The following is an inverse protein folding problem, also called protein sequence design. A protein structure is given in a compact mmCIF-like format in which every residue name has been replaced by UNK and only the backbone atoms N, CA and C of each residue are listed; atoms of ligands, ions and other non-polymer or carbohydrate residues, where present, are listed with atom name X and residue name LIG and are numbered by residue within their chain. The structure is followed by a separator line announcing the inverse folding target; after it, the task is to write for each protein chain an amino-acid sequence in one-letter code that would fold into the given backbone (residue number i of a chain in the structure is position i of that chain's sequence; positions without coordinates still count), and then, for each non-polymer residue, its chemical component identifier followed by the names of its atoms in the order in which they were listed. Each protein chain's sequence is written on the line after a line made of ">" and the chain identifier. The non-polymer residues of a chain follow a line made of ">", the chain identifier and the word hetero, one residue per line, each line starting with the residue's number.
data_IF_630255055410
#
_entry.id   IF_630255055410
#
_cell.length_a   1.000
_cell.length_b   1.000
_cell.length_c   1.000
_cell.angle_alpha   90.00
_cell.angle_beta   90.00
_cell.angle_gamma   90.00
#
_symmetry.space_group_name_H-M   'P 1'
#
loop_
_entity.id
_entity.type
_entity.pdbx_description
1 polymer ?
#
# COMPACT_ATOMS: atom_id res chain seq x y z
N UNK A 1 -13.94 13.65 -15.88
CA UNK A 1 -14.06 14.99 -15.31
C UNK A 1 -13.32 14.19 -14.19
N UNK A 2 -11.93 15.00 -13.58
CA UNK A 2 -11.39 14.49 -12.29
C UNK A 2 -12.00 14.89 -11.05
N UNK A 3 -12.03 13.92 -9.81
CA UNK A 3 -13.09 14.08 -8.73
C UNK A 3 -12.40 15.50 -8.20
N UNK A 4 -13.66 16.21 -7.69
CA UNK A 4 -13.52 17.55 -7.26
C UNK A 4 -12.40 16.90 -6.13
N UNK A 5 -11.46 17.85 -5.43
CA UNK A 5 -10.93 17.88 -3.80
C UNK A 5 -11.97 18.08 -3.48
N UNK A 6 -11.97 17.24 -2.45
CA UNK A 6 -13.36 17.37 -0.93
C UNK A 6 -12.88 18.71 -0.12
N UNK A 7 -11.74 19.39 0.10
CA UNK A 7 -11.30 20.48 0.90
C UNK A 7 -10.92 21.77 -0.52
N UNK A 8 -10.81 23.18 0.09
CA UNK A 8 -10.84 23.84 -0.76
C UNK A 8 -8.98 24.13 -0.46
N UNK A 9 -8.18 25.06 -1.06
CA UNK A 9 -7.01 25.71 -0.46
C UNK A 9 -6.65 26.28 0.32
N UNK A 10 -6.95 26.78 1.35
CA UNK A 10 -7.12 27.36 2.34
C UNK A 10 -7.35 26.22 4.10
N UNK A 11 -8.43 25.05 3.22
CA UNK A 11 -8.55 23.72 4.34
C UNK A 11 -7.23 22.78 4.20
N UNK A 12 -6.76 23.02 2.95
CA UNK A 12 -5.60 22.00 2.90
C UNK A 12 -4.63 22.77 3.00
N UNK A 13 -4.23 24.14 3.76
CA UNK A 13 -3.19 25.11 3.95
C UNK A 13 -3.26 24.54 5.38
N UNK A 14 -4.25 24.79 5.94
CA UNK A 14 -4.55 24.06 7.76
C UNK A 14 -4.28 22.85 8.24
N UNK A 15 -4.98 21.76 6.99
CA UNK A 15 -4.39 20.91 7.36
C UNK A 15 -2.84 20.25 7.18
N UNK A 16 -2.20 20.94 6.72
CA UNK A 16 -0.72 20.84 6.27
C UNK A 16 -0.20 21.44 7.36
N UNK A 17 -0.81 22.64 7.96
CA UNK A 17 0.01 23.33 9.64
C UNK A 17 -0.33 22.31 10.70
N UNK A 18 -1.15 21.77 10.75
CA UNK A 18 -1.45 20.73 11.40
C UNK A 18 -0.35 19.69 11.82
N UNK A 19 0.21 19.41 10.98
CA UNK A 19 0.73 18.35 10.44
C UNK A 19 1.80 17.64 12.11
N UNK A 20 2.81 18.42 12.17
CA UNK A 20 3.94 18.65 13.53
C UNK A 20 2.77 18.26 14.62
N UNK A 21 1.85 18.73 14.92
CA UNK A 21 1.19 18.35 15.96
C UNK A 21 0.55 17.17 15.87
N UNK A 22 0.12 16.90 14.97
CA UNK A 22 -0.43 15.36 14.76
C UNK A 22 0.32 14.28 15.21
N UNK A 23 2.10 14.27 14.74
CA UNK A 23 3.16 13.82 14.56
C UNK A 23 3.41 13.09 15.95
N UNK A 24 4.01 14.88 16.86
CA UNK A 24 4.00 14.72 18.26
C UNK A 24 3.03 14.28 19.26
N UNK A 25 1.54 14.11 19.25
CA UNK A 25 0.76 13.13 19.64
C UNK A 25 0.62 12.05 19.64
N UNK A 26 1.66 11.47 18.21
CA UNK A 26 1.54 9.98 18.19
C UNK A 26 2.69 9.41 18.74
N UNK A 27 3.70 10.51 19.08
CA UNK A 27 4.96 9.89 20.06
C UNK A 27 4.68 9.93 21.41
N UNK A 28 3.68 10.67 21.61
CA UNK A 28 3.21 10.56 22.71
C UNK A 28 1.77 9.83 23.61
N UNK A 29 1.42 9.09 22.66
CA UNK A 29 0.16 8.45 22.73
C UNK A 29 -0.86 8.68 22.82
N UNK A 30 -1.37 9.90 22.78
CA UNK A 30 -2.22 11.21 23.02
C UNK A 30 -3.02 11.72 21.51
N UNK A 31 -2.47 10.67 20.20
CA UNK A 31 -3.86 11.18 18.71
C UNK A 31 -5.15 11.23 19.15
N UNK A 32 -5.55 10.42 19.65
CA UNK A 32 -7.36 10.21 19.87
C UNK A 32 -7.66 11.30 19.85
N UNK A 33 -7.23 12.01 21.00
CA UNK A 33 -7.28 13.40 22.01
C UNK A 33 -6.92 14.44 21.11
N UNK A 34 -5.69 14.70 20.59
CA UNK A 34 -5.29 15.55 19.79
C UNK A 34 -6.60 15.70 18.38
N UNK A 35 -6.63 14.48 17.89
CA UNK A 35 -7.63 14.24 16.48
C UNK A 35 -8.90 15.04 16.92
N UNK A 36 -9.49 14.73 18.12
CA UNK A 36 -10.74 15.22 18.66
C UNK A 36 -10.92 16.68 18.78
N UNK A 37 -9.70 17.32 19.34
CA UNK A 37 -9.21 18.85 19.52
C UNK A 37 -9.17 19.36 17.58
N UNK A 38 -8.33 18.79 17.24
CA UNK A 38 -8.12 19.03 15.66
C UNK A 38 -9.62 19.42 14.60
N UNK A 39 -10.39 18.13 15.14
CA UNK A 39 -12.03 18.37 14.65
C UNK A 39 -12.83 19.37 15.15
N UNK A 40 -12.83 19.89 16.25
CA UNK A 40 -13.27 20.77 16.97
C UNK A 40 -12.94 22.06 16.54
N UNK A 41 -11.42 22.44 16.24
CA UNK A 41 -11.04 23.34 15.87
C UNK A 41 -11.48 23.69 14.28
N UNK A 42 -11.01 22.67 13.47
CA UNK A 42 -12.27 22.32 12.21
C UNK A 42 -13.62 22.91 12.35
N UNK A 43 -13.95 22.49 12.95
CA UNK A 43 -15.36 22.84 12.74
C UNK A 43 -16.23 24.25 13.16
N UNK A 44 -15.13 24.89 14.71
CA UNK A 44 -15.27 26.01 14.76
C UNK A 44 -15.01 27.19 13.25
N UNK A 45 -14.14 26.79 12.50
CA UNK A 45 -13.43 27.19 11.14
C UNK A 45 -14.85 27.09 10.11
N UNK A 46 -15.14 25.66 9.63
CA UNK A 46 -15.52 25.62 8.73
C UNK A 46 -17.05 24.55 9.11
N UNK A 47 -17.81 25.19 9.79
CA UNK A 47 -19.45 25.08 10.31
C UNK A 47 -19.88 24.17 9.64
N UNK A 48 -19.86 22.64 9.23
CA UNK A 48 -21.11 21.69 7.79
C UNK A 48 -22.42 22.25 8.01
N UNK A 49 -22.83 23.42 9.29
CA UNK A 49 -23.97 23.61 8.85
C UNK A 49 -24.34 24.92 7.90
N UNK A 50 -23.33 25.67 8.05
CA UNK A 50 -22.93 27.00 7.08
C UNK A 50 -23.06 25.83 5.84
N UNK A 51 -22.19 25.00 5.57
CA UNK A 51 -21.75 24.62 3.68
C UNK A 51 -23.04 23.66 3.46
N UNK A 52 -23.72 22.78 4.44
CA UNK A 52 -25.13 22.24 3.80
C UNK A 52 -26.34 23.34 3.52
N UNK A 53 -26.44 24.39 4.83
CA UNK A 53 -28.20 24.83 4.70
C UNK A 53 -27.60 26.32 4.93
N UNK A 54 -26.15 26.90 4.99
CA UNK A 54 -26.41 28.17 4.82
C UNK A 54 -26.31 28.62 6.48
N UNK A 55 -26.54 30.04 6.55
CA UNK A 55 -27.06 31.12 7.55
C UNK A 55 -28.71 30.45 7.77
N UNK A 56 -29.30 29.24 8.01
CA UNK A 56 -30.67 28.92 8.06
C UNK A 56 -30.58 28.92 9.97
N UNK A 57 -31.67 29.79 10.49
CA UNK A 57 -31.24 29.97 11.58
C UNK A 57 -32.00 28.81 12.68
N UNK A 58 -32.98 28.33 11.99
CA UNK A 58 -33.90 27.14 12.64
C UNK A 58 -33.72 25.62 11.29
N UNK A 59 -32.98 24.75 12.08
CA UNK A 59 -33.47 23.51 11.04
C UNK A 59 -34.15 22.88 11.50
N UNK A 60 -34.71 22.08 10.55
CA UNK A 60 -35.95 20.88 10.99
C UNK A 60 -35.37 20.05 11.99
N UNK A 61 -35.40 18.74 11.87
CA UNK A 61 -34.95 17.80 12.83
C UNK A 61 -34.51 16.68 11.63
N UNK A 62 -35.18 16.88 10.19
CA UNK A 62 -34.45 16.16 9.04
C UNK A 62 -33.50 16.61 8.45
N UNK A 63 -33.00 17.96 8.77
CA UNK A 63 -31.58 18.58 8.79
C UNK A 63 -30.81 18.51 9.55
N UNK A 64 -31.27 18.44 10.60
CA UNK A 64 -30.43 18.17 11.76
C UNK A 64 -29.56 16.95 11.56
N UNK A 65 -30.63 15.82 11.48
CA UNK A 65 -29.94 14.48 10.78
C UNK A 65 -28.79 14.34 9.62
N UNK A 66 -29.48 15.21 8.85
CA UNK A 66 -28.10 15.76 7.99
C UNK A 66 -27.04 16.00 8.27
N UNK A 67 -26.73 16.86 8.99
CA UNK A 67 -25.80 17.71 9.42
C UNK A 67 -24.96 16.74 10.49
N UNK A 68 -25.40 15.69 10.71
CA UNK A 68 -24.91 15.06 12.32
C UNK A 68 -24.07 14.32 11.08
N UNK A 69 -24.76 13.89 10.32
CA UNK A 69 -24.06 12.55 8.90
C UNK A 69 -23.09 13.50 8.13
N UNK A 70 -23.18 14.27 8.29
CA UNK A 70 -22.42 15.00 7.55
C UNK A 70 -20.88 15.40 8.87
N UNK A 71 -20.86 15.63 9.74
CA UNK A 71 -20.52 15.85 10.91
C UNK A 71 -19.21 14.96 10.66
N UNK A 72 -20.40 13.81 10.80
CA UNK A 72 -19.36 12.50 11.07
C UNK A 72 -18.96 11.74 10.30
N UNK A 73 -19.26 11.81 8.36
CA UNK A 73 -18.17 12.09 7.19
C UNK A 73 -17.19 13.02 7.35
N UNK A 74 -17.10 13.85 7.37
CA UNK A 74 -16.10 14.49 8.08
C UNK A 74 -14.83 14.74 8.28
N UNK A 75 -15.36 14.17 9.89
CA UNK A 75 -14.66 13.83 11.14
C UNK A 75 -13.72 12.43 10.57
N UNK A 76 -13.86 11.28 9.89
CA UNK A 76 -13.38 9.89 9.37
C UNK A 76 -12.63 10.54 8.49
N UNK A 77 -12.81 11.56 6.93
CA UNK A 77 -12.36 12.05 6.10
C UNK A 77 -10.89 13.00 6.86
N UNK A 78 -11.20 13.24 7.80
CA UNK A 78 -10.06 14.39 8.53
C UNK A 78 -8.91 13.23 9.07
N UNK A 79 -9.92 12.14 9.87
CA UNK A 79 -8.96 11.14 10.64
C UNK A 79 -8.06 9.95 9.32
N UNK A 80 -8.67 10.01 8.13
CA UNK A 80 -8.34 9.06 7.18
C UNK A 80 -6.95 10.13 6.26
N UNK A 81 -7.28 11.06 6.10
CA UNK A 81 -5.93 12.22 5.83
C UNK A 81 -4.79 12.16 6.70
N UNK A 82 -5.31 12.38 7.94
CA UNK A 82 -4.04 12.21 8.80
C UNK A 82 -3.00 11.01 8.98
N UNK A 83 -3.83 9.89 8.68
CA UNK A 83 -3.39 8.77 8.91
C UNK A 83 -2.78 8.18 6.93
N UNK A 84 -3.50 8.68 6.14
CA UNK A 84 -2.57 9.03 5.12
C UNK A 84 -1.52 9.47 4.76
N UNK A 85 -1.07 10.69 5.24
CA UNK A 85 -0.25 11.68 5.73
C UNK A 85 0.49 11.50 6.48
N UNK A 86 0.97 10.49 7.12
CA UNK A 86 1.95 10.18 8.21
C UNK A 86 3.26 10.98 7.23
N UNK A 87 4.02 11.19 8.11
CA UNK A 87 5.54 11.62 7.30
C UNK A 87 6.14 10.46 6.15
N UNK A 88 6.86 11.03 5.36
CA UNK A 88 6.55 9.66 4.59
C UNK A 88 7.72 8.53 5.08
N UNK A 89 8.55 9.21 6.15
CA UNK A 89 9.63 8.55 6.67
C UNK A 89 8.81 6.95 7.35
N UNK A 90 7.66 6.65 7.55
CA UNK A 90 6.89 5.78 7.87
C UNK A 90 6.35 5.27 6.41
N UNK A 91 6.52 5.08 5.36
CA UNK A 91 6.40 4.43 3.90
C UNK A 91 5.23 3.55 4.64
N UNK A 92 4.01 3.94 4.25
CA UNK A 92 3.23 2.82 4.36
C UNK A 92 3.46 1.51 3.76
N UNK A 93 3.91 0.22 4.32
CA UNK A 93 3.71 -1.07 3.98
C UNK A 93 4.06 -1.44 2.40
N UNK A 94 4.65 -0.29 1.76
CA UNK A 94 5.58 -0.68 0.49
C UNK A 94 6.73 -1.13 0.82
N UNK A 95 6.75 -2.45 0.40
CA UNK A 95 8.25 -2.94 0.55
C UNK A 95 9.48 -2.39 0.45
N UNK A 96 10.14 -1.90 1.23
CA UNK A 96 11.32 -0.88 0.43
C UNK A 96 12.18 -1.88 -0.13
N UNK A 97 11.91 -1.15 -1.42
CA UNK A 97 12.63 -1.96 -2.65
C UNK A 97 13.93 -2.40 -2.10
N UNK A 98 14.53 -3.43 -2.09
CA UNK A 98 15.29 -4.00 -1.18
C UNK A 98 16.19 -2.86 -1.68
N UNK A 99 17.22 -2.68 -1.05
CA UNK A 99 18.74 -2.91 -1.66
C UNK A 99 18.97 -3.75 -2.34
N UNK A 100 19.26 -3.64 -3.78
CA UNK A 100 19.59 -5.38 -3.70
C UNK A 100 21.13 -5.76 -3.79
N UNK A 101 21.50 -4.84 -3.10
CA UNK A 101 22.96 -5.05 -2.80
C UNK A 101 23.01 -6.17 -0.84
N UNK A 102 21.86 -5.68 -0.73
CA UNK A 102 21.85 -6.55 1.15
C UNK A 102 20.87 -7.67 0.97
N UNK A 103 19.68 -7.80 0.38
CA UNK A 103 18.28 -8.89 -0.19
C UNK A 103 19.18 -9.45 -1.85
N UNK A 104 19.70 -10.25 -1.93
CA UNK A 104 20.18 -10.60 -3.19
C UNK A 104 19.04 -10.56 -4.39
N UNK A 105 19.20 -10.54 -5.64
CA UNK A 105 18.08 -10.32 -6.67
C UNK A 105 16.57 -11.18 -6.13
N UNK A 106 16.06 -10.20 -6.22
CA UNK A 106 14.25 -10.27 -6.17
C UNK A 106 14.23 -11.81 -6.66
N UNK A 107 14.26 -12.48 -5.84
CA UNK A 107 13.83 -14.03 -6.34
C UNK A 107 12.39 -14.03 -6.32
N UNK A 108 11.90 -13.48 -7.78
CA UNK A 108 10.48 -13.74 -8.07
C UNK A 108 10.94 -15.28 -8.10
N UNK A 109 10.00 -15.97 -7.53
CA UNK A 109 9.81 -17.70 -7.61
C UNK A 109 9.33 -17.81 -8.87
N UNK A 110 9.93 -18.50 -9.72
CA UNK A 110 9.40 -19.14 -10.81
C UNK A 110 8.05 -19.42 -10.75
N UNK A 111 7.08 -19.16 -11.80
CA UNK A 111 5.66 -19.13 -11.35
C UNK A 111 5.66 -21.16 -11.59
N UNK A 112 4.45 -21.32 -10.35
CA UNK A 112 4.35 -23.04 -10.39
C UNK A 112 3.29 -23.81 -11.68
N UNK A 113 3.40 -24.61 -12.55
CA UNK A 113 3.11 -25.21 -14.33
C UNK A 113 1.26 -24.89 -13.92
N UNK A 114 0.74 -25.41 -12.80
CA UNK A 114 -0.69 -24.56 -12.58
C UNK A 114 -0.83 -23.23 -12.66
N UNK A 115 -0.30 -22.46 -11.93
CA UNK A 115 -0.03 -20.88 -12.42
C UNK A 115 0.03 -20.56 -13.88
N UNK A 116 0.27 -21.36 -14.47
CA UNK A 116 0.91 -21.14 -16.04
C UNK A 116 -0.51 -21.55 -16.38
N UNK A 117 -1.26 -22.79 -16.43
CA UNK A 117 -2.01 -23.36 -17.18
C UNK A 117 -3.46 -22.25 -16.17
N UNK A 118 -3.63 -21.92 -14.81
CA UNK A 118 -4.79 -20.94 -14.95
C UNK A 118 -4.67 -19.65 -15.46
N UNK A 119 -3.70 -19.47 -16.21
CA UNK A 119 -3.36 -17.89 -17.12
C UNK A 119 -3.84 -18.13 -18.27
N UNK A 120 -4.42 -19.76 -19.06
CA UNK A 120 -4.31 -19.94 -20.28
C UNK A 120 -5.58 -20.19 -20.37
N UNK A 121 -6.43 -20.86 -19.75
CA UNK A 121 -7.37 -21.88 -19.25
C UNK A 121 -8.29 -21.63 -18.18
N UNK A 122 -8.07 -20.75 -17.18
CA UNK A 122 -9.06 -20.95 -15.68
C UNK A 122 -10.60 -19.98 -16.56
N UNK A 123 -10.24 -19.06 -17.58
CA UNK A 123 -11.37 -18.57 -18.13
C UNK A 123 -12.43 -19.04 -18.06
N UNK A 124 -12.05 -20.58 -19.16
CA UNK A 124 -13.27 -21.63 -19.74
C UNK A 124 -13.79 -22.13 -18.57
N UNK A 125 -12.84 -22.72 -17.53
CA UNK A 125 -13.55 -23.45 -15.97
C UNK A 125 -13.60 -22.66 -14.68
N UNK A 126 -14.13 -21.24 -15.33
CA UNK A 126 -14.34 -20.75 -14.21
C UNK A 126 -15.89 -20.59 -13.56
N UNK A 127 -16.91 -20.89 -14.31
CA UNK A 127 -18.04 -21.43 -14.37
C UNK A 127 -17.97 -23.00 -13.57
N UNK A 128 -17.66 -23.86 -13.49
CA UNK A 128 -17.14 -24.91 -13.26
C UNK A 128 -16.83 -24.80 -11.70
N UNK A 129 -16.08 -23.58 -11.47
CA UNK A 129 -15.72 -23.89 -9.94
C UNK A 129 -16.28 -22.57 -9.08
N UNK A 130 -16.85 -22.04 -9.76
CA UNK A 130 -17.91 -21.11 -8.99
C UNK A 130 -19.07 -22.41 -8.30
N UNK A 131 -19.92 -23.26 -9.30
CA UNK A 131 -20.20 -23.96 -8.94
C UNK A 131 -20.12 -24.45 -8.20
N UNK A 132 -19.06 -25.14 -8.21
CA UNK A 132 -18.66 -26.10 -7.09
C UNK A 132 -18.17 -25.45 -5.45
N UNK A 133 -18.08 -24.24 -5.58
CA UNK A 133 -18.06 -23.08 -4.70
C UNK A 133 -19.60 -23.15 -3.63
N UNK A 134 -20.65 -22.61 -4.80
CA UNK A 134 -21.33 -22.83 -4.87
C UNK A 134 -22.50 -23.72 -3.86
N UNK A 135 -22.19 -25.20 -4.50
CA UNK A 135 -22.63 -26.08 -4.00
C UNK A 135 -22.13 -26.73 -2.67
N UNK A 136 -20.55 -26.39 -2.20
CA UNK A 136 -20.28 -26.19 -0.58
C UNK A 136 -20.86 -25.10 0.24
N UNK A 137 -21.22 -23.91 -0.31
CA UNK A 137 -21.93 -23.02 0.26
C UNK A 137 -23.41 -23.34 0.98
N UNK A 138 -24.11 -24.11 -0.36
CA UNK A 138 -25.45 -24.64 0.15
C UNK A 138 -25.36 -26.09 1.04
N UNK A 139 -24.49 -26.66 0.98
CA UNK A 139 -24.25 -27.93 1.83
C UNK A 139 -23.98 -27.27 3.35
N UNK A 140 -23.18 -26.10 3.76
CA UNK A 140 -22.67 -25.85 4.54
C UNK A 140 -23.43 -24.90 5.28
N UNK A 141 -24.65 -24.02 4.64
CA UNK A 141 -25.68 -23.42 5.42
C UNK A 141 -25.25 -21.83 5.65
N UNK A 142 -23.60 -21.84 5.21
CA UNK A 142 -23.09 -20.56 5.47
C UNK A 142 -21.63 -20.27 4.48
N UNK A 143 -21.39 -19.31 5.00
CA UNK A 143 -20.43 -18.42 3.89
C UNK A 143 -19.04 -19.29 4.09
N UNK A 144 -18.25 -19.42 3.33
CA UNK A 144 -17.30 -20.45 3.27
C UNK A 144 -15.85 -19.24 3.89
N UNK A 145 -15.15 -19.76 4.47
CA UNK A 145 -14.07 -18.98 5.36
C UNK A 145 -12.55 -18.34 3.37
N UNK A 146 -12.30 -18.14 3.66
CA UNK A 146 -10.82 -17.85 2.82
C UNK A 146 -10.38 -18.80 2.58
N UNK A 147 -9.75 -19.57 3.53
CA UNK A 147 -8.89 -20.59 3.19
C UNK A 147 -10.07 -21.97 2.58
N UNK A 148 -11.08 -22.05 3.28
CA UNK A 148 -12.04 -23.21 2.76
C UNK A 148 -11.75 -22.95 1.33
N UNK A 149 -12.41 -21.48 0.25
CA UNK A 149 -12.74 -21.31 -0.40
C UNK A 149 -11.13 -21.28 -1.61
N UNK A 150 -10.08 -21.20 -1.14
CA UNK A 150 -8.75 -21.41 -1.97
C UNK A 150 -8.38 -22.63 -1.34
N UNK A 151 -8.29 -23.27 -0.74
CA UNK A 151 -8.40 -25.15 -0.98
C UNK A 151 -9.05 -25.90 -2.10
N UNK A 152 -10.35 -25.35 -1.76
CA UNK A 152 -11.56 -25.84 -2.91
C UNK A 152 -11.05 -25.96 -4.37
N UNK A 153 -11.00 -24.12 -4.42
CA UNK A 153 -10.73 -23.67 -5.65
C UNK A 153 -9.24 -24.55 -6.03
N UNK A 154 -8.08 -24.67 -5.85
CA UNK A 154 -6.92 -25.80 -5.44
C UNK A 154 -7.45 -26.87 -5.95
N UNK A 155 -8.31 -27.47 -5.02
CA UNK A 155 -7.81 -29.03 -5.98
C UNK A 155 -9.33 -29.31 -6.87
N UNK A 156 -10.17 -28.25 -7.40
CA UNK A 156 -10.35 -28.35 -8.31
C UNK A 156 -10.06 -27.78 -10.01
N UNK A 157 -8.72 -27.02 -9.55
CA UNK A 157 -8.37 -26.83 -10.65
C UNK A 157 -7.19 -27.75 -11.10
N UNK A 158 -6.69 -28.48 -9.88
CA UNK A 158 -5.50 -29.93 -9.98
C UNK A 158 -6.72 -30.84 -10.62
N UNK A 159 -7.82 -31.29 -10.34
CA UNK A 159 -8.60 -32.02 -10.69
C UNK A 159 -9.27 -31.42 -12.20
N UNK A 160 -9.18 -30.69 -12.98
CA UNK A 160 -9.34 -30.04 -14.37
C UNK A 160 -8.14 -30.10 -14.99
N UNK A 161 -7.36 -29.86 -14.16
CA UNK A 161 -5.63 -29.81 -15.07
C UNK A 161 -5.26 -31.50 -15.56
N UNK A 162 -5.49 -32.18 -14.49
CA UNK A 162 -5.47 -34.21 -14.75
C UNK A 162 -6.72 -34.38 -15.66
N UNK A 163 -7.65 -33.95 -15.98
CA UNK A 163 -8.50 -33.81 -16.93
C UNK A 163 -8.41 -33.97 -18.45
N UNK A 164 -7.30 -32.76 -18.39
CA UNK A 164 -7.09 -31.85 -20.03
C UNK A 164 -6.29 -33.28 -20.75
N UNK A 165 -6.05 -32.55 -21.58
CA UNK A 165 -5.39 -33.41 -22.71
C UNK A 165 -4.17 -33.47 -22.72
N UNK A 166 -3.75 -34.45 -23.27
CA UNK A 166 -1.91 -33.88 -22.69
C UNK A 166 -0.85 -33.26 -23.89
N UNK A 167 -1.80 -33.10 -24.86
CA UNK A 167 -1.13 -32.03 -26.02
C UNK A 167 -1.25 -30.53 -24.80
N UNK A 168 -2.27 -30.29 -24.11
CA UNK A 168 -2.62 -29.08 -23.31
C UNK A 168 -1.39 -29.06 -22.19
N UNK A 169 -1.01 -30.11 -22.02
CA UNK A 169 -0.42 -30.17 -20.52
C UNK A 169 1.13 -30.30 -21.20
N UNK A 170 1.45 -30.48 -22.47
CA UNK A 170 2.71 -30.36 -23.10
C UNK A 170 3.10 -29.35 -23.51
N UNK A 171 2.00 -28.55 -23.75
CA UNK A 171 2.15 -26.80 -23.97
C UNK A 171 2.87 -25.78 -22.96
N UNK A 172 1.65 -26.03 -21.98
CA UNK A 172 1.96 -25.52 -20.67
C UNK A 172 3.02 -26.22 -19.97
N UNK A 173 3.66 -27.31 -19.98
CA UNK A 173 5.00 -27.69 -19.32
C UNK A 173 5.81 -26.56 -20.25
N UNK A 174 6.26 -26.61 -21.56
CA UNK A 174 6.88 -25.83 -22.52
C UNK A 174 7.25 -24.04 -22.07
N UNK A 175 6.07 -23.70 -21.69
CA UNK A 175 5.88 -23.03 -21.35
C UNK A 175 6.42 -22.10 -19.92
N UNK A 176 6.32 -22.95 -19.08
CA UNK A 176 6.44 -23.02 -17.81
C UNK A 176 8.20 -22.99 -17.72
N UNK A 177 8.70 -24.35 -18.36
CA UNK A 177 10.04 -23.95 -18.66
C UNK A 177 10.54 -22.72 -19.23
N UNK A 178 10.08 -21.97 -20.15
CA UNK A 178 10.56 -20.95 -20.78
C UNK A 178 10.26 -19.67 -19.85
N UNK A 179 9.27 -19.91 -19.35
CA UNK A 179 9.25 -18.86 -17.58
C UNK A 179 10.33 -19.16 -16.74
N UNK A 180 10.29 -20.17 -16.38
CA UNK A 180 11.41 -21.14 -15.41
C UNK A 180 13.18 -20.58 -16.15
N UNK A 181 13.50 -20.26 -17.54
CA UNK A 181 14.48 -20.45 -17.87
C UNK A 181 14.93 -18.66 -17.75
N UNK A 182 13.65 -17.82 -17.76
CA UNK A 182 13.73 -16.23 -17.82
C UNK A 182 13.82 -16.13 -16.39
N UNK A 183 13.15 -16.81 -15.67
CA UNK A 183 13.21 -16.50 -14.07
C UNK A 183 14.74 -16.47 -13.98
N UNK A 184 14.88 -17.49 -13.72
CA UNK A 184 16.40 -18.00 -13.33
C UNK A 184 17.78 -17.36 -14.25
N UNK A 185 17.38 -16.56 -15.48
CA UNK A 185 18.17 -15.50 -15.48
C UNK A 185 17.92 -14.22 -14.99
N UNK A 186 19.14 -14.54 -13.85
CA UNK A 186 18.93 -13.35 -13.53
C UNK A 186 18.72 -12.11 -13.95
N UNK A 187 18.28 -11.26 -13.90
CA UNK A 187 19.03 -9.84 -14.51
C UNK A 187 19.80 -9.32 -13.52
N UNK A 188 21.11 -9.36 -14.60
CA UNK A 188 22.16 -8.27 -14.54
C UNK A 188 21.42 -6.80 -14.31
N UNK A 189 21.71 -6.14 -12.81
CA UNK A 189 21.63 -5.38 -12.95
C UNK A 189 22.03 -3.78 -14.06
N UNK A 190 22.15 -3.68 -15.24
CA UNK A 190 22.42 -3.13 -15.93
C UNK A 190 22.94 -1.79 -14.54
N UNK A 191 24.35 -1.39 -14.38
CA UNK A 191 24.97 -0.36 -13.28
C UNK A 191 24.69 0.77 -14.84
N UNK A 192 23.99 2.04 -14.59
CA UNK A 192 23.76 3.16 -15.69
C UNK A 192 22.66 3.06 -16.28
N UNK A 193 21.46 2.78 -15.79
CA UNK A 193 20.44 3.24 -15.98
C UNK A 193 19.91 4.33 -15.26
N UNK A 194 19.56 5.35 -16.51
CA UNK A 194 19.03 6.81 -16.11
C UNK A 194 17.97 6.57 -15.30
N UNK A 195 17.88 6.88 -13.82
CA UNK A 195 17.10 6.69 -12.84
C UNK A 195 16.37 8.38 -12.76
N UNK A 196 15.05 8.44 -12.84
CA UNK A 196 14.44 9.63 -13.11
C UNK A 196 14.82 9.87 -11.64
N UNK A 197 14.68 11.33 -10.99
CA UNK A 197 14.71 12.26 -9.97
C UNK A 197 14.24 11.52 -8.98
N UNK A 198 12.93 11.30 -9.17
CA UNK A 198 11.75 10.82 -7.82
C UNK A 198 12.46 9.32 -7.62
N UNK A 199 13.48 8.59 -8.16
CA UNK A 199 13.64 7.48 -7.82
C UNK A 199 14.98 7.31 -7.30
N UNK A 200 15.68 8.59 -7.27
CA UNK A 200 16.81 9.31 -6.72
C UNK A 200 16.90 9.30 -5.31
N UNK A 201 15.62 10.59 -5.39
CA UNK A 201 14.89 11.01 -3.82
C UNK A 201 14.43 9.78 -3.40
N UNK A 202 13.92 8.75 -3.49
CA UNK A 202 13.32 7.62 -2.69
C UNK A 202 14.59 6.94 -2.34
N UNK A 203 15.57 7.01 -3.25
CA UNK A 203 16.76 6.17 -2.61
C UNK A 203 17.61 6.80 -1.58
N UNK A 204 17.74 8.23 -1.90
CA UNK A 204 18.34 9.23 -0.37
C UNK A 204 16.77 8.99 0.82
N UNK A 205 15.62 9.27 0.75
CA UNK A 205 14.89 8.99 1.57
C UNK A 205 14.54 7.51 2.49
N UNK A 206 15.30 6.50 1.85
CA UNK A 206 15.76 5.35 2.17
C UNK A 206 17.17 5.09 3.00
N UNK A 207 17.90 5.61 2.50
CA UNK A 207 19.65 5.19 2.65
C UNK A 207 19.58 5.26 4.35
N UNK A 208 19.37 6.14 5.18
CA UNK A 208 19.34 5.98 6.75
C UNK A 208 18.98 4.45 7.01
N UNK A 209 17.75 3.96 6.75
CA UNK A 209 17.13 2.69 6.95
C UNK A 209 17.81 1.71 6.54
N UNK A 210 18.36 1.85 5.33
CA UNK A 210 19.56 1.07 4.33
C UNK A 210 20.92 0.47 5.01
N UNK A 211 21.37 1.89 5.86
CA UNK A 211 22.80 1.78 6.29
C UNK A 211 22.69 1.29 7.79
N UNK A 212 21.62 1.73 8.64
CA UNK A 212 21.21 1.29 10.24
C UNK A 212 21.11 -0.41 9.71
N UNK A 213 19.94 -0.90 9.04
CA UNK A 213 20.23 -2.24 8.75
C UNK A 213 21.56 -2.88 8.33
N UNK A 214 22.64 -2.67 7.74
CA UNK A 214 23.79 -2.93 7.33
C UNK A 214 24.91 -2.82 8.26
N UNK A 215 24.92 -2.00 8.96
CA UNK A 215 25.98 -1.42 10.01
C UNK A 215 25.70 -2.16 11.27
N UNK A 216 24.26 -1.88 11.95
CA UNK A 216 24.08 -2.66 13.03
C UNK A 216 24.25 -3.70 13.89
N UNK A 217 23.93 -4.72 13.12
CA UNK A 217 24.51 -5.86 13.46
C UNK A 217 26.29 -5.95 13.86
N UNK A 218 27.11 -5.22 12.51
CA UNK A 218 28.28 -5.18 13.12
C UNK A 218 28.26 -4.23 14.04
N UNK A 219 28.05 -3.47 14.57
CA UNK A 219 28.20 -2.39 15.48
C UNK A 219 27.78 -3.28 16.88
N UNK A 220 26.70 -4.13 16.74
CA UNK A 220 26.96 -5.04 18.00
C UNK A 220 27.66 -6.31 18.04
N UNK A 221 28.23 -7.11 17.09
CA UNK A 221 29.12 -7.91 16.90
C UNK A 221 30.68 -7.37 17.55
N UNK A 222 30.86 -6.27 17.02
CA UNK A 222 32.74 -5.51 16.93
C UNK A 222 32.45 -4.96 18.18
N UNK A 223 31.30 -4.37 18.97
CA UNK A 223 31.14 -3.20 19.94
C UNK A 223 31.95 -1.90 19.25
N UNK A 224 32.06 -1.60 17.95
CA UNK A 224 32.18 -0.76 17.16
C UNK A 224 31.18 0.56 17.16
N UNK A 225 31.35 1.93 17.02
CA UNK A 225 30.86 3.04 16.45
C UNK A 225 30.72 3.22 15.29
N UNK A 226 29.79 3.47 14.27
CA UNK A 226 30.06 4.05 13.05
C UNK A 226 29.23 5.13 12.86
N UNK A 227 30.06 6.25 12.02
CA UNK A 227 28.97 7.57 11.97
C UNK A 227 29.14 7.48 10.47
N UNK A 228 28.01 7.71 9.68
CA UNK A 228 28.19 7.61 8.34
C UNK A 228 27.58 9.23 7.58
N UNK A 229 28.16 9.94 6.95
CA UNK A 229 28.29 11.31 6.36
C UNK A 229 28.14 11.06 4.69
N UNK A 230 26.63 11.29 4.49
CA UNK A 230 26.80 10.94 2.63
C UNK A 230 26.05 12.43 2.67
N UNK A 231 26.45 13.28 0.99
CA UNK A 231 26.32 14.24 0.69
C UNK A 231 25.95 14.12 -0.73
N UNK A 232 24.89 14.94 -1.61
CA UNK A 232 24.58 14.92 -3.07
C UNK A 232 23.71 15.68 -3.27
N UNK A 233 23.41 15.96 -4.64
CA UNK A 233 21.89 16.55 -5.13
C UNK A 233 20.83 16.09 -4.69
N UNK A 234 19.36 16.97 -4.14
CA UNK A 234 18.55 16.12 -3.53
C UNK A 234 17.60 17.06 -4.97
N UNK A 235 16.76 16.01 -5.65
CA UNK A 235 16.31 16.48 -6.60
C UNK A 235 15.08 17.36 -6.55
N UNK A 236 14.36 17.26 -5.21
CA UNK A 236 13.57 17.48 -4.99
C UNK A 236 13.64 19.38 -4.54
N UNK A 237 14.71 19.34 -4.30
CA UNK A 237 15.56 20.99 -4.08
C UNK A 237 15.74 21.34 -5.53
N UNK A 238 15.72 21.09 -6.43
CA UNK A 238 16.36 21.60 -8.05
C UNK A 238 17.87 21.23 -7.78
N UNK A 239 18.17 20.14 -7.17
CA UNK A 239 19.25 19.67 -7.05
C UNK A 239 20.98 20.14 -6.01
N UNK A 240 20.63 20.94 -5.28
CA UNK A 240 20.85 21.43 -4.45
C UNK A 240 21.88 20.55 -3.19
N UNK A 241 22.85 20.53 -3.04
CA UNK A 241 23.67 19.55 -2.22
C UNK A 241 23.17 19.89 -0.58
N UNK A 242 22.55 18.34 -0.67
CA UNK A 242 22.63 18.41 1.75
C UNK A 242 22.76 17.28 1.57
N UNK A 243 23.30 17.28 2.83
CA UNK A 243 23.94 15.67 3.70
C UNK A 243 22.67 15.21 4.37
N UNK A 244 23.22 13.69 4.78
CA UNK A 244 22.50 12.92 5.50
C UNK A 244 23.50 12.59 6.46
N UNK A 245 23.10 12.52 7.78
CA UNK A 245 24.31 12.20 9.01
C UNK A 245 23.80 11.27 10.00
#
# INVERSE_FOLDING_TARGET
>A
MPAQPWATPEQWSWLTQQQPAAQEARLTSRYTTWLNETCHSWFLKWPERERLFGEAEKLTPEQEDAVAKAVKARRAQLGTWFNNHRTKTRANGYKVAPLPILDGPSNKRAPHVREVWCREFYDGHRATVEATLAARRAELGRKLTRQETLSITRTEIDRLYSLESPEVKADVFRRWEEEKAVARATPEKVAGQDRLPEQYQHAVDNAPLWIERALAPIAEASGWCFTVIAAGPVPENDGEISSIA
#
